data_IF_625622224576
#
_entry.id   IF_625622224576
#
_cell.length_a   1.000
_cell.length_b   1.000
_cell.length_c   1.000
_cell.angle_alpha   90.00
_cell.angle_beta   90.00
_cell.angle_gamma   90.00
#
_symmetry.space_group_name_H-M   'P 1'
#
loop_
_entity.id
_entity.type
_entity.pdbx_description
1 polymer ?
#
# COMPACT_ATOMS: atom_id res chain seq x y z
N UNK A 1 -2.48 -17.03 -19.57
CA UNK A 1 -3.29 -15.72 -19.34
C UNK A 1 -4.89 -16.13 -18.34
N UNK A 2 -4.33 -16.81 -17.11
CA UNK A 2 -4.52 -16.78 -15.51
C UNK A 2 -4.58 -15.45 -14.32
N UNK A 3 -3.29 -15.37 -14.67
CA UNK A 3 -2.89 -13.92 -13.85
C UNK A 3 -3.59 -13.03 -14.08
N UNK A 4 -4.40 -12.44 -15.16
CA UNK A 4 -4.94 -11.26 -15.72
C UNK A 4 -6.07 -11.33 -14.63
N UNK A 5 -7.08 -12.53 -14.99
CA UNK A 5 -8.37 -13.01 -14.04
C UNK A 5 -8.39 -12.64 -12.68
N UNK A 6 -6.97 -13.44 -11.95
CA UNK A 6 -7.22 -13.06 -10.98
C UNK A 6 -7.30 -11.76 -10.15
N UNK A 7 -6.22 -10.93 -10.71
CA UNK A 7 -6.14 -9.92 -10.25
C UNK A 7 -7.43 -8.92 -11.02
N UNK A 8 -8.57 -9.23 -11.64
CA UNK A 8 -9.40 -8.77 -11.69
C UNK A 8 -10.73 -9.31 -10.62
N UNK A 9 -10.30 -10.39 -10.42
CA UNK A 9 -11.33 -10.86 -9.35
C UNK A 9 -11.08 -10.00 -7.79
N UNK A 10 -9.25 -9.88 -7.46
CA UNK A 10 -9.22 -8.98 -6.47
C UNK A 10 -9.70 -7.31 -6.41
N UNK A 11 -9.91 -7.64 -7.64
CA UNK A 11 -9.98 -5.69 -7.74
C UNK A 11 -11.74 -5.91 -8.04
N UNK A 12 -12.25 -6.64 -8.49
CA UNK A 12 -13.64 -6.44 -7.56
C UNK A 12 -13.96 -6.70 -6.30
N UNK A 13 -13.30 -7.51 -5.75
CA UNK A 13 -13.23 -7.94 -3.83
C UNK A 13 -13.11 -6.71 -3.40
N UNK A 14 -11.94 -5.96 -3.57
CA UNK A 14 -11.66 -4.86 -3.21
C UNK A 14 -13.04 -3.38 -3.22
N UNK A 15 -13.13 -3.38 -4.24
CA UNK A 15 -14.23 -2.36 -4.68
C UNK A 15 -15.59 -2.73 -3.83
N UNK A 16 -15.73 -3.92 -3.13
CA UNK A 16 -17.08 -4.02 -2.65
C UNK A 16 -16.61 -4.31 -0.80
N UNK A 17 -14.95 -3.56 -0.78
CA UNK A 17 -14.77 -3.40 0.72
C UNK A 17 -14.84 -2.25 1.76
N UNK A 18 -14.76 -1.62 2.80
CA UNK A 18 -14.35 -0.10 3.54
C UNK A 18 -13.46 0.00 2.22
N UNK A 19 -12.84 1.09 1.14
CA UNK A 19 -11.60 1.70 0.91
C UNK A 19 -10.40 2.15 1.83
N UNK A 20 -11.28 2.65 3.00
CA UNK A 20 -10.40 3.44 3.83
C UNK A 20 -9.60 2.23 4.86
N UNK A 21 -10.63 1.28 4.73
CA UNK A 21 -9.54 -0.06 5.70
C UNK A 21 -9.01 -0.50 5.54
N UNK A 22 -9.17 -0.76 3.95
CA UNK A 22 -8.54 -1.64 2.95
C UNK A 22 -6.86 -1.15 3.00
N UNK A 23 -7.04 0.66 2.47
CA UNK A 23 -5.71 1.58 2.75
C UNK A 23 -5.06 1.05 4.01
N UNK A 24 -6.07 1.20 5.14
CA UNK A 24 -4.68 1.04 6.21
C UNK A 24 -4.29 -0.24 6.71
N UNK A 25 -4.99 -1.27 5.95
CA UNK A 25 -4.28 -2.53 6.44
C UNK A 25 -3.13 -2.39 5.33
N UNK A 26 -3.65 -1.87 4.09
CA UNK A 26 -2.09 -1.71 3.09
C UNK A 26 -0.78 -0.98 3.12
N UNK A 27 -1.50 0.14 4.68
CA UNK A 27 -0.38 1.35 5.26
C UNK A 27 0.71 0.30 6.07
N UNK A 28 -0.13 -0.60 6.78
CA UNK A 28 0.13 -1.16 8.09
C UNK A 28 1.25 -2.17 7.13
N UNK A 29 1.01 -2.98 6.62
CA UNK A 29 1.65 -4.09 5.99
C UNK A 29 2.89 -3.47 5.62
N UNK A 30 3.20 -2.15 4.38
CA UNK A 30 4.33 -1.31 3.85
C UNK A 30 4.88 -1.20 5.47
N UNK A 31 4.48 -0.43 6.47
CA UNK A 31 5.06 0.20 7.77
C UNK A 31 5.62 -0.90 8.17
N UNK A 32 5.64 -2.35 8.54
CA UNK A 32 5.84 -3.39 8.92
C UNK A 32 7.13 -3.74 8.23
N UNK A 33 6.87 -3.70 6.46
CA UNK A 33 8.19 -3.71 5.95
C UNK A 33 9.37 -3.15 5.97
N UNK A 34 8.71 -2.03 6.60
CA UNK A 34 10.31 -0.56 6.80
C UNK A 34 10.51 -0.34 8.13
N UNK A 35 9.87 -1.68 9.05
CA UNK A 35 10.91 -1.73 10.30
C UNK A 35 12.15 -2.13 10.31
N UNK A 36 13.28 -1.60 10.65
CA UNK A 36 13.11 -0.97 12.06
C UNK A 36 13.64 1.01 11.42
N UNK A 37 13.19 0.67 10.27
CA UNK A 37 13.77 2.47 9.66
C UNK A 37 12.79 3.19 10.11
N UNK A 38 13.70 4.26 10.97
CA UNK A 38 12.85 5.70 11.30
C UNK A 38 13.88 6.89 10.98
N UNK A 39 12.70 7.91 11.55
CA UNK A 39 10.83 8.42 11.41
C UNK A 39 10.33 7.35 9.74
N UNK A 40 9.03 7.15 10.02
CA UNK A 40 8.38 7.00 8.82
C UNK A 40 7.06 7.76 8.95
N UNK A 41 7.12 8.35 7.81
CA UNK A 41 5.57 9.44 7.55
C UNK A 41 4.92 8.51 6.45
N UNK A 42 3.42 8.44 6.90
CA UNK A 42 2.46 7.61 6.02
C UNK A 42 1.92 9.73 5.85
N UNK A 43 1.87 9.53 4.15
CA UNK A 43 0.88 10.47 3.70
C UNK A 43 -0.24 9.40 3.06
N UNK A 44 -1.88 10.14 3.25
CA UNK A 44 -2.58 9.87 2.12
C UNK A 44 -3.83 10.68 2.03
N UNK A 45 -4.77 9.99 1.58
CA UNK A 45 -5.93 11.30 0.83
C UNK A 45 -6.78 11.54 2.56
N UNK A 46 -7.36 13.03 2.69
CA UNK A 46 -7.69 13.35 3.83
C UNK A 46 -8.92 12.67 4.30
N UNK A 47 -9.46 11.64 3.88
CA UNK A 47 -10.99 10.87 4.04
C UNK A 47 -10.35 9.45 4.51
N UNK A 48 -8.78 9.17 4.41
CA UNK A 48 -8.60 7.84 4.99
C UNK A 48 -7.63 8.00 6.10
N UNK A 49 -7.17 8.96 6.41
CA UNK A 49 -5.99 9.76 7.56
C UNK A 49 -6.70 8.91 8.91
N UNK A 50 -8.03 8.89 9.31
CA UNK A 50 -8.33 8.53 10.63
C UNK A 50 -8.67 6.89 10.22
N UNK A 51 -8.71 5.88 9.31
CA UNK A 51 -8.75 4.90 9.27
C UNK A 51 -7.14 4.66 9.70
N UNK A 52 -6.16 5.18 8.93
CA UNK A 52 -5.14 4.96 9.02
C UNK A 52 -4.23 4.89 10.22
N UNK A 53 -4.48 5.44 11.06
CA UNK A 53 -3.84 6.69 12.03
C UNK A 53 -4.31 5.47 12.85
N UNK A 54 -5.49 5.19 13.16
CA UNK A 54 -6.52 3.97 14.10
C UNK A 54 -5.90 3.01 14.11
N UNK A 55 -5.31 2.65 12.76
CA UNK A 55 -4.59 1.12 12.30
C UNK A 55 -3.01 1.00 13.14
N UNK A 56 -2.51 2.26 12.38
CA UNK A 56 -0.91 2.21 12.70
C UNK A 56 -0.21 2.68 14.48
N UNK A 57 -0.96 2.99 14.87
CA UNK A 57 -1.16 3.61 16.10
C UNK A 57 -0.85 1.54 17.15
N UNK A 58 -1.07 0.75 17.03
CA UNK A 58 -0.74 -0.13 17.28
C UNK A 58 0.51 -1.52 16.91
N UNK A 59 1.26 -0.22 15.98
CA UNK A 59 2.43 -0.54 15.41
C UNK A 59 3.63 -0.08 16.07
N UNK A 60 3.97 1.34 16.06
CA UNK A 60 5.24 2.15 16.59
C UNK A 60 4.27 3.56 16.64
N UNK A 61 4.45 4.02 17.96
CA UNK A 61 3.86 5.48 18.08
C UNK A 61 4.24 6.52 17.59
N UNK A 62 5.87 6.19 16.77
CA UNK A 62 6.46 7.26 15.82
C UNK A 62 6.02 7.53 15.07
N UNK A 63 5.11 6.28 14.29
CA UNK A 63 4.59 6.75 12.86
C UNK A 63 3.82 7.29 12.73
N UNK A 64 4.34 8.57 12.27
CA UNK A 64 3.23 10.17 11.76
C UNK A 64 2.75 9.77 10.83
N UNK A 65 1.37 10.04 10.57
CA UNK A 65 0.35 10.01 9.49
C UNK A 65 -0.03 11.27 9.31
N UNK A 66 0.34 11.46 8.15
CA UNK A 66 -0.33 12.92 7.05
C UNK A 66 -1.18 13.30 6.33
N UNK A 67 -2.76 13.78 6.09
CA UNK A 67 -3.43 14.00 5.86
C UNK A 67 -2.70 14.96 4.10
N UNK A 68 -3.01 14.57 2.94
CA UNK A 68 -2.31 15.19 2.00
C UNK A 68 -3.18 15.34 1.07
N UNK A 69 -3.94 16.12 0.66
CA UNK A 69 -4.49 16.80 -0.46
C UNK A 69 -4.59 16.44 -1.50
N UNK A 70 -3.50 16.35 -2.13
CA UNK A 70 -2.57 16.62 -3.28
C UNK A 70 -2.73 14.77 -3.64
N UNK A 71 -2.88 13.86 -2.24
CA UNK A 71 -2.94 12.50 -3.10
C UNK A 71 -4.39 12.18 -3.31
N UNK A 72 -4.35 11.17 -4.76
CA UNK A 72 -5.94 10.36 -5.25
C UNK A 72 -6.39 10.09 -3.80
N UNK A 73 -7.50 9.61 -3.59
CA UNK A 73 -8.27 8.63 -2.99
C UNK A 73 -7.58 6.95 -3.31
N UNK A 74 -7.23 6.50 -2.19
CA UNK A 74 -6.71 4.89 -2.20
C UNK A 74 -5.26 5.36 -2.92
N UNK A 75 -4.75 6.32 -2.26
CA UNK A 75 -3.02 6.26 -2.84
C UNK A 75 -2.50 6.58 -1.03
N UNK A 76 -1.39 6.04 -1.26
CA UNK A 76 -0.72 5.72 0.13
C UNK A 76 0.69 6.13 -0.33
N UNK A 77 1.75 6.70 0.47
CA UNK A 77 2.89 6.82 0.16
C UNK A 77 3.80 6.90 1.43
N UNK A 78 4.23 6.41 1.65
CA UNK A 78 5.46 6.18 2.95
C UNK A 78 6.81 6.98 2.72
N UNK A 79 7.44 8.05 3.40
CA UNK A 79 8.55 8.47 3.05
C UNK A 79 9.33 7.81 4.76
N UNK A 80 10.75 7.73 4.31
CA UNK A 80 11.33 7.11 4.96
C UNK A 80 12.89 7.79 4.80
N UNK A 81 13.57 7.89 5.77
CA UNK A 81 15.22 8.35 4.92
C UNK A 81 16.04 7.80 3.55
N UNK A 82 15.51 6.97 3.92
CA UNK A 82 15.79 5.83 2.37
C UNK A 82 14.70 5.92 0.84
N UNK A 83 13.89 6.63 1.04
CA UNK A 83 12.83 7.05 -0.04
C UNK A 83 11.27 6.92 0.39
N UNK A 84 10.50 6.21 -0.87
CA UNK A 84 9.58 6.49 -0.84
C UNK A 84 8.93 5.31 -0.91
N UNK A 85 7.52 4.61 -0.78
CA UNK A 85 7.00 3.61 -1.22
C UNK A 85 5.67 3.60 -1.38
N UNK A 86 5.05 3.66 -2.52
CA UNK A 86 3.68 3.58 -3.13
C UNK A 86 3.36 1.89 -2.06
N UNK A 87 1.74 2.43 -1.76
CA UNK A 87 1.39 0.89 -0.64
C UNK A 87 -0.05 0.83 -1.10
N UNK A 88 -0.43 2.32 -1.76
CA UNK A 88 -1.72 2.11 -3.06
C UNK A 88 -1.99 0.91 -3.73
N UNK A 89 -3.66 0.13 -3.31
CA UNK A 89 -3.94 -1.22 -3.60
C UNK A 89 -3.79 -1.23 -5.57
N UNK A 90 -4.09 0.10 -6.15
CA UNK A 90 -4.02 -0.64 -8.08
C UNK A 90 -1.99 -0.25 -7.80
N UNK A 91 -0.92 0.04 -7.06
CA UNK A 91 0.31 0.20 -7.26
C UNK A 91 1.02 -1.02 -7.15
N UNK A 92 0.30 -2.08 -5.72
CA UNK A 92 0.29 -3.65 -5.81
C UNK A 92 -0.10 -4.17 -7.06
N UNK A 93 -0.76 -3.64 -6.94
CA UNK A 93 -1.56 -5.19 -8.33
C UNK A 93 -1.02 -4.78 -9.24
N UNK A 94 -0.75 -3.28 -9.89
CA UNK A 94 0.24 -3.32 -11.16
C UNK A 94 1.73 -4.39 -11.20
N UNK A 95 2.23 -3.86 -9.51
CA UNK A 95 3.75 -4.74 -9.47
C UNK A 95 3.36 -6.16 -9.30
N UNK A 96 1.98 -6.64 -9.20
CA UNK A 96 1.82 -8.38 -9.36
C UNK A 96 1.56 -8.46 -11.29
N UNK A 97 0.72 -7.69 -11.32
CA UNK A 97 0.50 -7.63 -13.57
C UNK A 97 2.22 -7.75 -13.48
N UNK A 98 3.14 -7.34 -13.20
CA UNK A 98 4.71 -6.83 -14.11
C UNK A 98 5.17 -8.37 -14.22
N UNK A 99 5.02 -8.86 -12.21
CA UNK A 99 5.88 -10.17 -11.98
C UNK A 99 4.60 -11.41 -13.11
N UNK A 100 3.43 -11.38 -13.21
CA UNK A 100 2.91 -12.30 -14.25
C UNK A 100 3.24 -12.17 -15.37
N UNK A 101 3.54 -10.96 -16.06
CA UNK A 101 3.33 -10.78 -17.28
C UNK A 101 5.05 -10.97 -17.89
N UNK A 102 6.04 -11.42 -16.79
CA UNK A 102 7.50 -11.57 -17.22
C UNK A 102 7.30 -13.22 -17.62
N UNK A 103 7.96 -13.35 -18.60
CA UNK A 103 8.01 -14.51 -19.29
C UNK A 103 8.99 -15.50 -18.16
N UNK A 104 8.56 -16.37 -17.32
CA UNK A 104 9.11 -17.28 -16.62
C UNK A 104 10.53 -18.32 -17.29
N UNK A 105 11.51 -17.30 -16.82
CA UNK A 105 12.86 -17.65 -17.15
C UNK A 105 14.00 -16.49 -17.40
N UNK A 106 13.73 -16.07 -16.00
CA UNK A 106 15.26 -15.68 -15.14
C UNK A 106 15.45 -16.04 -14.06
N UNK A 107 15.44 -17.27 -13.51
CA UNK A 107 15.84 -18.03 -12.33
C UNK A 107 17.14 -18.90 -12.83
N UNK A 108 18.43 -18.36 -12.34
CA UNK A 108 19.97 -19.14 -12.66
C UNK A 108 20.49 -18.60 -13.30
N UNK A 109 21.15 -17.70 -13.14
CA UNK A 109 23.11 -17.63 -14.17
C UNK A 109 23.53 -16.90 -12.94
#
# INVERSE_FOLDING_TARGET
MSGALALDIVRRIAAGLAPDEVLAALAEQAARDLLPEEPIRVRVAPEAAGAVTRRLWSIDARIEVVADGDLPAGDCVLDTPSGRTHAGLETQLRALEAVFAAPAGEAAA
#
